data_IF_382410038029
#
_entry.id   IF_382410038029
#
_cell.length_a   1.000
_cell.length_b   1.000
_cell.length_c   1.000
_cell.angle_alpha   90.00
_cell.angle_beta   90.00
_cell.angle_gamma   90.00
#
_symmetry.space_group_name_H-M   'P 1'
#
loop_
_entity.id
_entity.type
_entity.pdbx_description
1 polymer ?
#
# COMPACT_ATOMS: atom_id res chain seq x y z
N UNK A 1 -9.21 -22.10 -10.21
CA UNK A 1 -10.39 -22.00 -8.57
C UNK A 1 -10.70 -20.78 -8.36
N UNK A 2 -11.34 -20.59 -7.65
CA UNK A 2 -11.74 -18.98 -6.85
C UNK A 2 -10.82 -18.59 -5.69
N UNK A 3 -10.64 -17.56 -4.86
CA UNK A 3 -10.22 -17.71 -3.78
C UNK A 3 -10.94 -18.43 -2.69
N UNK A 4 -12.33 -17.89 -2.12
CA UNK A 4 -13.18 -18.93 -1.30
C UNK A 4 -12.75 -20.32 -1.73
N UNK A 5 -13.10 -20.89 -2.95
CA UNK A 5 -12.74 -22.39 -3.32
C UNK A 5 -11.18 -22.95 -2.53
N UNK A 6 -10.06 -21.80 -2.91
CA UNK A 6 -8.61 -22.17 -2.74
C UNK A 6 -8.87 -22.13 -0.76
N UNK A 7 -9.29 -20.76 -0.18
CA UNK A 7 -9.17 -21.48 1.19
C UNK A 7 -10.17 -22.27 1.41
N UNK A 8 -11.08 -23.05 0.98
CA UNK A 8 -11.47 -23.90 1.38
C UNK A 8 -10.60 -25.33 1.46
N UNK A 9 -10.16 -25.37 0.09
CA UNK A 9 -9.20 -26.44 0.12
C UNK A 9 -7.87 -26.45 1.32
N UNK A 10 -7.29 -25.23 1.68
CA UNK A 10 -6.53 -25.10 2.59
C UNK A 10 -6.47 -25.75 3.93
N UNK A 11 -7.59 -25.25 4.30
CA UNK A 11 -8.26 -25.28 5.61
C UNK A 11 -8.40 -26.99 5.84
N UNK A 12 -8.86 -27.30 4.55
CA UNK A 12 -9.28 -29.30 4.55
C UNK A 12 -8.17 -29.58 4.34
N UNK A 13 -6.69 -29.41 4.23
CA UNK A 13 -5.99 -30.29 3.85
C UNK A 13 -4.60 -29.68 5.04
N UNK A 14 -5.48 -28.78 6.06
CA UNK A 14 -4.91 -28.64 7.36
C UNK A 14 -4.39 -29.76 8.40
N UNK A 15 -3.21 -30.28 9.06
CA UNK A 15 -3.13 -31.50 9.64
C UNK A 15 -4.03 -31.22 10.73
N UNK A 16 -4.35 -30.25 11.38
CA UNK A 16 -5.62 -30.37 12.88
C UNK A 16 -6.75 -29.82 12.57
N UNK A 17 -7.01 -30.04 11.08
CA UNK A 17 -8.32 -30.00 10.65
C UNK A 17 -9.15 -31.24 10.79
N UNK A 18 -10.18 -31.21 11.56
CA UNK A 18 -10.68 -32.60 12.20
C UNK A 18 -11.88 -32.89 11.47
N UNK A 19 -12.58 -32.55 10.29
CA UNK A 19 -13.94 -32.46 9.32
C UNK A 19 -14.71 -32.19 10.13
N UNK A 20 -14.68 -31.68 11.23
CA UNK A 20 -15.99 -31.20 12.46
C UNK A 20 -16.39 -29.47 11.52
N UNK A 21 -15.86 -28.93 10.91
CA UNK A 21 -16.22 -27.47 10.50
C UNK A 21 -15.79 -25.93 11.13
N UNK A 22 -14.94 -26.97 12.17
CA UNK A 22 -14.17 -26.01 13.11
C UNK A 22 -13.02 -25.63 12.43
N UNK A 23 -12.77 -24.26 12.40
CA UNK A 23 -11.63 -23.65 11.93
C UNK A 23 -11.10 -23.03 13.60
N UNK A 24 -9.95 -23.89 14.12
CA UNK A 24 -8.99 -23.15 15.01
C UNK A 24 -7.93 -21.97 15.05
N UNK A 25 -7.89 -21.41 15.84
CA UNK A 25 -7.03 -20.38 15.65
C UNK A 25 -5.58 -20.62 15.42
N UNK A 26 -4.92 -22.09 15.06
CA UNK A 26 -3.79 -22.03 14.27
C UNK A 26 -4.10 -22.38 13.22
N UNK A 27 -5.15 -23.16 12.29
CA UNK A 27 -5.50 -23.37 11.14
C UNK A 27 -5.28 -21.59 10.45
N UNK A 28 -6.30 -20.70 11.29
CA UNK A 28 -7.23 -19.72 10.55
C UNK A 28 -5.46 -18.63 10.88
N UNK A 29 -4.89 -18.59 11.55
CA UNK A 29 -3.13 -18.39 11.46
C UNK A 29 -2.00 -18.62 10.45
N UNK A 30 -2.33 -20.39 10.16
CA UNK A 30 -1.45 -20.19 9.22
C UNK A 30 -2.00 -19.69 7.91
N UNK A 31 -3.28 -19.63 7.60
CA UNK A 31 -4.24 -19.22 6.41
C UNK A 31 -4.03 -17.75 5.73
N UNK A 32 -3.45 -16.82 6.94
CA UNK A 32 -3.42 -15.72 7.31
C UNK A 32 -1.82 -15.41 6.58
N UNK A 33 -1.05 -15.76 7.84
CA UNK A 33 0.70 -16.32 7.17
C UNK A 33 0.64 -16.63 5.24
N UNK A 34 -0.13 -17.58 4.89
CA UNK A 34 -0.06 -18.29 3.70
C UNK A 34 -0.32 -17.15 2.49
N UNK A 35 -1.66 -16.00 3.19
CA UNK A 35 -2.40 -14.86 2.42
C UNK A 35 -1.60 -13.57 2.25
N UNK A 36 -0.65 -13.58 3.58
CA UNK A 36 0.26 -12.90 3.19
C UNK A 36 1.31 -12.51 2.39
N UNK A 37 2.07 -14.01 2.30
CA UNK A 37 3.14 -14.55 1.71
C UNK A 37 2.89 -14.21 0.46
N UNK A 38 1.22 -14.85 0.12
CA UNK A 38 1.03 -14.47 -1.46
C UNK A 38 0.85 -13.09 -1.59
N UNK A 39 0.22 -12.13 -1.07
CA UNK A 39 -0.16 -10.49 -1.21
C UNK A 39 1.33 -10.39 -1.11
N UNK A 40 2.58 -10.50 -0.51
CA UNK A 40 3.60 -10.49 -0.40
C UNK A 40 4.54 -10.56 -2.02
N UNK A 41 4.26 -11.47 -2.62
CA UNK A 41 5.03 -12.08 -3.58
C UNK A 41 5.94 -12.94 -3.10
N UNK A 42 6.15 -13.21 -2.14
CA UNK A 42 7.13 -14.37 -1.40
C UNK A 42 6.80 -15.42 -1.60
N UNK A 43 5.86 -15.98 -1.63
CA UNK A 43 4.87 -17.24 -2.11
C UNK A 43 4.31 -17.26 -3.34
N UNK A 44 4.81 -17.86 -3.85
CA UNK A 44 3.25 -18.06 -5.58
C UNK A 44 2.89 -19.16 -5.68
N UNK A 45 1.53 -19.03 -5.90
CA UNK A 45 0.61 -20.03 -5.26
C UNK A 45 -0.36 -20.40 -6.78
N UNK A 46 0.13 -21.45 -7.93
CA UNK A 46 -0.39 -21.44 -9.11
C UNK A 46 -1.43 -22.22 -9.10
N UNK A 47 -1.94 -22.26 -8.12
CA UNK A 47 -3.38 -23.35 -7.92
C UNK A 47 -4.39 -21.61 -8.05
N UNK A 48 -4.25 -20.91 -7.19
CA UNK A 48 -4.92 -19.76 -7.14
C UNK A 48 -4.54 -18.54 -8.18
N UNK A 49 -3.37 -18.23 -8.21
CA UNK A 49 -2.76 -17.22 -9.45
C UNK A 49 -2.51 -17.67 -10.51
N UNK A 50 -2.88 -18.92 -10.98
CA UNK A 50 -1.67 -19.34 -12.79
C UNK A 50 -0.87 -18.76 -12.98
N UNK A 51 -0.80 -18.43 -14.05
CA UNK A 51 0.93 -17.86 -14.53
C UNK A 51 1.02 -16.38 -14.10
N UNK A 52 0.16 -15.61 -13.34
CA UNK A 52 0.16 -14.45 -12.67
C UNK A 52 1.38 -14.52 -11.32
N UNK A 53 2.68 -14.08 -11.72
CA UNK A 53 3.28 -13.96 -11.00
C UNK A 53 4.23 -12.42 -10.18
N UNK A 54 3.34 -12.73 -9.18
CA UNK A 54 3.58 -11.63 -7.88
C UNK A 54 4.88 -10.92 -7.94
N UNK A 55 4.74 -9.25 -8.01
CA UNK A 55 6.22 -9.09 -7.55
C UNK A 55 7.20 -8.96 -6.14
N UNK A 56 7.76 -9.59 -5.48
CA UNK A 56 8.46 -9.50 -4.09
C UNK A 56 7.88 -7.89 -3.72
N UNK A 57 6.88 -7.72 -2.80
CA UNK A 57 6.82 -6.23 -1.99
C UNK A 57 7.89 -6.41 -1.31
N UNK A 58 9.03 -5.27 -1.54
CA UNK A 58 10.37 -5.23 -0.16
C UNK A 58 10.06 -3.49 0.39
N UNK A 59 9.83 -3.22 1.76
CA UNK A 59 9.75 -2.00 2.41
C UNK A 59 10.92 -1.37 2.12
N UNK A 60 12.34 -2.20 1.29
CA UNK A 60 13.36 -1.09 1.65
C UNK A 60 13.20 -0.60 -0.05
N UNK A 61 13.93 0.85 0.14
CA UNK A 61 13.35 1.56 -1.31
C UNK A 61 12.32 1.98 -2.08
N UNK A 62 10.91 1.62 -1.25
CA UNK A 62 10.03 1.80 -1.29
C UNK A 62 9.38 3.55 -2.00
N UNK A 63 10.54 4.34 -1.42
CA UNK A 63 10.29 5.85 -1.25
C UNK A 63 11.57 6.06 -1.98
N UNK A 64 12.48 5.56 -2.51
CA UNK A 64 13.59 5.83 -3.19
C UNK A 64 13.30 5.77 -4.81
N UNK A 65 12.16 5.22 -5.35
CA UNK A 65 11.65 5.29 -6.61
C UNK A 65 11.50 6.57 -6.77
N UNK A 66 12.76 6.95 -8.07
CA UNK A 66 12.44 8.58 -8.44
C UNK A 66 11.05 8.44 -9.28
N UNK A 67 9.69 8.70 -9.17
CA UNK A 67 8.87 8.92 -10.22
C UNK A 67 9.09 9.00 -11.55
N UNK A 68 9.82 8.39 -12.72
CA UNK A 68 9.80 8.94 -13.85
C UNK A 68 8.72 9.85 -14.58
N UNK A 69 9.23 11.20 -14.40
CA UNK A 69 8.91 12.63 -15.08
C UNK A 69 7.87 12.85 -16.02
N UNK A 70 8.41 11.39 -16.82
CA UNK A 70 7.76 10.87 -18.35
C UNK A 70 6.81 11.18 -18.51
N UNK A 71 5.83 11.01 -17.76
CA UNK A 71 4.19 10.88 -17.49
C UNK A 71 3.84 12.52 -17.63
N UNK A 72 4.54 13.05 -17.30
CA UNK A 72 3.55 14.49 -17.53
C UNK A 72 4.50 15.06 -18.56
N UNK A 73 6.01 14.68 -18.95
CA UNK A 73 6.57 15.06 -19.86
C UNK A 73 5.64 14.69 -21.17
N UNK A 74 4.93 15.30 -22.09
CA UNK A 74 4.41 15.32 -23.20
C UNK A 74 3.36 14.75 -24.16
N UNK A 75 2.54 14.21 -23.36
CA UNK A 75 1.12 13.90 -24.04
C UNK A 75 -0.07 13.90 -23.80
N UNK A 76 -0.40 14.43 -22.29
CA UNK A 76 -1.38 15.19 -22.27
C UNK A 76 -1.60 16.37 -21.67
N UNK A 77 -2.21 16.79 -23.12
CA UNK A 77 -2.51 18.49 -22.97
C UNK A 77 -3.34 18.60 -22.34
N UNK A 78 -4.42 17.92 -21.90
CA UNK A 78 -5.61 17.79 -20.73
C UNK A 78 -4.90 18.37 -19.30
N UNK A 79 -3.59 17.50 -18.82
CA UNK A 79 -3.26 17.63 -17.51
C UNK A 79 -2.27 18.45 -17.75
N UNK A 80 -2.07 19.55 -18.72
CA UNK A 80 -0.79 20.48 -18.97
C UNK A 80 -1.71 21.83 -18.61
N UNK A 81 -2.98 22.11 -19.10
CA UNK A 81 -3.89 22.87 -19.01
C UNK A 81 -4.75 22.97 -17.91
N UNK A 82 -4.67 22.03 -17.32
CA UNK A 82 -5.60 21.74 -16.09
C UNK A 82 -4.46 22.12 -14.98
N UNK A 83 -2.96 22.03 -15.12
CA UNK A 83 -2.49 22.87 -14.28
C UNK A 83 -2.14 23.97 -14.12
N UNK A 84 -1.94 24.56 -15.28
CA UNK A 84 -2.19 26.23 -15.87
C UNK A 84 -3.33 26.74 -15.12
N UNK A 85 -4.59 26.08 -15.17
CA UNK A 85 -5.30 26.80 -14.77
C UNK A 85 -5.91 26.80 -13.03
N UNK A 86 -5.30 25.75 -12.51
CA UNK A 86 -5.04 25.90 -10.98
C UNK A 86 -3.37 26.88 -10.50
N UNK A 87 -2.53 26.90 -11.21
CA UNK A 87 -1.43 27.76 -10.89
C UNK A 87 -1.90 29.09 -11.39
N UNK A 88 -2.78 29.16 -12.24
CA UNK A 88 -2.96 30.81 -12.60
C UNK A 88 -4.23 31.00 -10.98
N UNK A 89 -5.10 29.86 -10.58
CA UNK A 89 -6.06 30.48 -9.55
C UNK A 89 -4.67 30.86 -8.25
N UNK A 90 -3.56 30.30 -8.18
CA UNK A 90 -2.62 30.47 -6.61
C UNK A 90 -2.92 32.23 -6.43
N UNK A 91 -4.14 32.98 -6.51
CA UNK A 91 -4.74 33.48 -4.58
C UNK A 91 -4.08 33.20 -3.86
N UNK A 92 -2.89 31.72 -3.32
CA UNK A 92 -2.85 31.35 -2.37
C UNK A 92 -1.56 32.15 -1.70
N UNK A 93 -2.20 33.06 -1.52
CA UNK A 93 -0.99 34.23 -0.63
C UNK A 93 -1.90 35.08 0.34
N UNK A 94 -2.73 34.71 1.09
CA UNK A 94 -2.72 34.88 2.55
C UNK A 94 -2.64 34.25 3.64
N UNK A 95 -1.70 33.97 4.36
CA UNK A 95 -1.94 33.76 5.82
C UNK A 95 -1.05 32.96 6.81
N UNK A 96 0.48 33.63 6.35
CA UNK A 96 1.12 32.95 7.36
C UNK A 96 1.83 34.25 8.36
N UNK A 97 0.96 34.79 9.28
CA UNK A 97 1.22 35.11 10.35
C UNK A 97 0.91 35.24 11.43
N UNK A 98 1.09 34.38 12.59
CA UNK A 98 0.88 34.64 13.67
C UNK A 98 1.26 33.40 14.44
N UNK A 99 2.68 33.58 15.31
CA UNK A 99 2.99 32.73 16.17
C UNK A 99 4.73 32.40 16.11
N UNK A 100 4.82 33.71 16.37
CA UNK A 100 6.32 33.94 17.00
C UNK A 100 6.72 35.18 17.34
N UNK A 101 5.76 35.51 18.68
CA UNK A 101 6.83 36.70 19.42
C UNK A 101 6.22 36.27 20.68
N UNK A 102 6.76 35.74 21.66
CA UNK A 102 6.90 35.71 23.14
C UNK A 102 7.34 34.56 23.50
N UNK A 103 8.64 34.50 23.94
CA UNK A 103 9.80 33.99 24.35
C UNK A 103 11.28 34.97 24.67
N UNK A 104 11.57 35.83 24.93
CA UNK A 104 12.80 36.30 25.60
C UNK A 104 12.40 37.46 26.44
N UNK A 105 12.10 37.19 27.19
CA UNK A 105 12.04 38.01 28.20
C UNK A 105 12.30 37.29 29.47
N UNK A 106 13.42 36.84 30.01
CA UNK A 106 13.70 36.09 31.78
C UNK A 106 14.76 35.20 31.75
N UNK A 107 15.96 36.11 31.73
CA UNK A 107 16.93 36.15 32.53
C UNK A 107 18.12 36.74 32.56
N UNK A 108 18.37 37.55 33.65
CA UNK A 108 19.67 38.02 34.37
C UNK A 108 20.81 38.45 33.70
N UNK A 109 21.07 39.73 34.02
CA UNK A 109 22.22 39.99 34.13
C UNK A 109 22.65 41.36 32.90
#
# INVERSE_FOLDING_TARGET
VTPATWIRNFVRSHKDYKGDSVVTDEIAYDLMVACKEIGEGTRHEAELLGDLKIKPITTAGAYDVKLESNAVHNQNEELLSLLRRYTERKDFAHNTNNGAEGVERRSSM
#
